data_IF_057774672600
#
_entry.id   IF_057774672600
#
_cell.length_a   1.000
_cell.length_b   1.000
_cell.length_c   1.000
_cell.angle_alpha   90.00
_cell.angle_beta   90.00
_cell.angle_gamma   90.00
#
_symmetry.space_group_name_H-M   'P 1'
#
loop_
_entity.id
_entity.type
_entity.pdbx_description
1 polymer ?
#
# COMPACT_ATOMS: atom_id res chain seq x y z
N UNK A 1 -2.92 13.08 -6.70
CA UNK A 1 -2.29 11.91 -7.18
C UNK A 1 -0.83 12.23 -6.70
N UNK A 2 0.35 13.32 -7.28
CA UNK A 2 1.33 12.83 -7.78
C UNK A 2 2.17 13.57 -6.06
N UNK A 3 1.23 14.33 -5.91
CA UNK A 3 1.76 14.86 -4.05
C UNK A 3 1.69 14.09 -3.35
N UNK A 4 0.78 12.89 -3.15
CA UNK A 4 0.68 11.67 -2.46
C UNK A 4 1.71 10.74 -2.76
N UNK A 5 2.00 10.73 -4.27
CA UNK A 5 2.66 9.36 -4.10
C UNK A 5 4.28 10.26 -3.98
N UNK A 6 4.91 11.52 -4.14
CA UNK A 6 5.79 11.52 -3.36
C UNK A 6 6.24 11.68 -1.82
N UNK A 7 4.56 12.17 -1.27
CA UNK A 7 4.36 11.74 0.22
C UNK A 7 4.75 10.52 0.68
N UNK A 8 4.53 9.50 0.15
CA UNK A 8 5.20 8.08 0.16
C UNK A 8 7.09 7.89 0.78
N UNK A 9 7.89 8.76 -0.60
CA UNK A 9 9.06 8.68 0.05
C UNK A 9 9.48 9.30 1.53
N UNK A 10 8.45 10.02 2.31
CA UNK A 10 8.60 10.34 3.63
C UNK A 10 8.35 9.53 4.21
N UNK A 11 9.33 8.52 5.10
CA UNK A 11 9.41 7.82 6.38
C UNK A 11 8.64 8.92 7.40
N UNK A 12 8.88 9.87 7.64
CA UNK A 12 8.16 10.64 8.82
C UNK A 12 6.53 10.52 8.77
N UNK A 13 5.92 11.20 7.78
CA UNK A 13 4.93 11.13 7.24
C UNK A 13 3.85 9.37 7.49
N UNK A 14 4.70 8.44 6.90
CA UNK A 14 4.38 6.62 7.21
C UNK A 14 4.44 6.68 8.82
N UNK A 15 5.53 6.89 9.31
CA UNK A 15 5.27 6.67 10.92
C UNK A 15 4.96 7.56 11.43
N UNK A 16 4.55 8.96 11.25
CA UNK A 16 3.31 9.61 11.76
C UNK A 16 1.73 8.70 11.70
N UNK A 17 1.55 7.94 10.76
CA UNK A 17 0.33 6.96 10.90
C UNK A 17 0.34 6.36 11.73
N UNK A 18 1.39 6.26 12.21
CA UNK A 18 1.64 4.71 12.99
C UNK A 18 1.91 3.46 12.57
N UNK A 19 2.67 3.37 11.05
CA UNK A 19 3.40 2.20 10.42
C UNK A 19 4.13 1.38 11.53
N UNK A 20 4.90 0.61 11.63
CA UNK A 20 6.26 0.10 12.23
C UNK A 20 6.82 -0.06 10.65
N UNK A 21 7.85 0.96 10.89
CA UNK A 21 8.67 1.10 10.19
C UNK A 21 10.41 1.23 10.14
N UNK A 22 10.65 -0.21 11.74
CA UNK A 22 11.66 0.02 12.27
C UNK A 22 12.14 -1.23 10.91
N UNK A 23 13.35 -0.75 10.89
CA UNK A 23 14.51 -1.87 9.85
C UNK A 23 14.39 -1.82 8.87
N UNK A 24 13.30 -0.59 7.92
CA UNK A 24 13.35 0.12 6.90
C UNK A 24 14.32 0.96 6.84
N UNK A 25 15.60 1.28 5.83
CA UNK A 25 16.69 2.12 5.79
C UNK A 25 16.40 3.12 4.51
N UNK A 26 15.40 2.66 3.56
CA UNK A 26 14.98 3.94 2.45
C UNK A 26 13.77 3.22 2.19
N UNK A 27 12.74 4.74 1.62
CA UNK A 27 11.72 4.83 1.16
C UNK A 27 12.13 5.82 0.35
N UNK A 28 10.67 6.07 -1.34
CA UNK A 28 10.10 4.44 -1.15
C UNK A 28 10.51 3.53 -1.52
N UNK A 29 9.70 1.98 -0.83
CA UNK A 29 10.46 0.36 -0.99
C UNK A 29 10.53 0.45 -2.21
N UNK A 30 11.42 0.07 -3.04
CA UNK A 30 11.23 -0.52 -4.71
C UNK A 30 11.60 -2.30 -4.43
N UNK A 31 10.46 -3.30 -5.18
CA UNK A 31 10.91 -4.35 -5.29
C UNK A 31 11.41 -4.81 -6.67
N UNK A 32 11.85 -6.06 -7.22
CA UNK A 32 11.43 -6.68 -8.43
C UNK A 32 10.28 -7.14 -8.68
N UNK A 33 9.97 -7.22 -9.70
CA UNK A 33 8.95 -7.36 -10.20
C UNK A 33 8.25 -8.81 -10.27
N UNK A 34 9.28 -9.65 -9.91
CA UNK A 34 9.16 -11.46 -9.99
C UNK A 34 7.81 -11.56 -8.52
N UNK A 35 7.77 -10.31 -7.13
CA UNK A 35 6.78 -10.49 -7.01
C UNK A 35 5.00 -10.59 -7.33
N UNK A 36 5.20 -10.14 -8.55
CA UNK A 36 3.89 -10.07 -9.12
C UNK A 36 3.54 -11.49 -9.52
N UNK A 37 4.59 -12.39 -9.89
CA UNK A 37 4.59 -14.37 -9.92
C UNK A 37 3.38 -14.76 -9.17
N UNK A 38 4.21 -13.85 -7.54
CA UNK A 38 3.41 -14.95 -6.25
C UNK A 38 2.20 -15.12 -5.91
N UNK A 39 1.66 -16.33 -6.12
CA UNK A 39 0.53 -16.51 -5.76
C UNK A 39 -0.13 -17.21 -4.77
N UNK A 40 0.85 -17.84 -3.94
CA UNK A 40 0.95 -18.38 -2.63
C UNK A 40 0.93 -17.69 -1.12
N UNK A 41 0.55 -17.38 0.13
CA UNK A 41 0.78 -16.21 1.10
C UNK A 41 1.54 -17.01 1.76
N UNK A 42 2.15 -18.20 1.60
CA UNK A 42 3.28 -17.80 2.25
C UNK A 42 4.96 -17.65 2.10
N UNK A 43 4.71 -18.01 0.69
CA UNK A 43 5.47 -17.17 -0.57
C UNK A 43 5.91 -15.17 0.15
N UNK A 44 4.68 -14.68 0.39
CA UNK A 44 4.42 -12.92 0.78
C UNK A 44 4.84 -13.54 1.87
N UNK A 45 4.65 -13.87 2.80
CA UNK A 45 5.22 -13.76 3.93
C UNK A 45 6.74 -13.40 3.98
N UNK A 46 7.13 -14.24 3.53
CA UNK A 46 8.64 -14.51 3.54
C UNK A 46 9.77 -13.44 2.80
N UNK A 47 8.95 -12.78 2.19
CA UNK A 47 8.87 -11.29 1.25
C UNK A 47 8.96 -10.23 2.49
N UNK A 48 7.73 -10.09 2.91
CA UNK A 48 7.54 -9.24 4.00
C UNK A 48 8.38 -9.65 4.86
N UNK A 49 8.83 -10.61 5.58
CA UNK A 49 9.78 -10.63 6.71
C UNK A 49 11.19 -10.10 6.14
N UNK A 50 11.60 -10.79 5.21
CA UNK A 50 12.81 -9.83 4.26
C UNK A 50 13.06 -8.51 4.00
N UNK A 51 11.70 -8.11 3.73
CA UNK A 51 12.01 -6.66 3.69
C UNK A 51 11.24 -5.41 5.77
N UNK A 52 11.68 -6.76 6.39
CA UNK A 52 10.75 -5.80 7.66
C UNK A 52 9.83 -5.37 7.81
N UNK A 53 8.59 -5.71 7.10
CA UNK A 53 7.38 -5.29 6.88
C UNK A 53 6.19 -6.13 7.78
N UNK A 54 7.04 -7.31 8.18
CA UNK A 54 5.62 -8.12 9.27
C UNK A 54 5.90 -7.85 10.56
N UNK A 55 6.12 -6.96 10.83
CA UNK A 55 6.00 -5.92 12.22
C UNK A 55 5.00 -5.06 12.34
N UNK A 56 4.47 -4.90 11.02
CA UNK A 56 4.00 -3.61 11.08
C UNK A 56 1.93 -4.56 10.35
N UNK A 57 2.29 -5.91 9.65
CA UNK A 57 1.05 -5.91 9.51
C UNK A 57 1.25 -7.39 10.80
N UNK A 58 1.65 -7.63 12.24
CA UNK A 58 1.05 -8.29 12.77
C UNK A 58 0.39 -7.47 13.94
N UNK A 59 1.00 -5.71 13.76
CA UNK A 59 0.10 -4.63 14.54
C UNK A 59 -1.27 -4.74 14.10
N UNK A 60 -1.47 -5.66 12.93
CA UNK A 60 -3.36 -5.29 12.64
C UNK A 60 -3.33 -6.68 13.15
N UNK A 61 -3.00 -7.50 13.72
CA UNK A 61 -3.42 -9.29 14.16
C UNK A 61 -4.23 -8.78 15.13
N UNK A 62 -3.32 -7.64 16.47
CA UNK A 62 -4.50 -7.01 17.29
C UNK A 62 -5.24 -6.63 16.80
N UNK A 63 -6.63 -7.23 16.63
CA UNK A 63 -7.90 -5.90 16.00
C UNK A 63 -9.00 -5.46 16.94
N UNK A 64 -9.07 -3.80 16.79
CA UNK A 64 -9.74 -3.56 18.04
C UNK A 64 -10.90 -3.72 18.14
N UNK A 65 -12.10 -3.97 18.67
CA UNK A 65 -13.14 -4.61 18.40
C UNK A 65 -13.88 -3.15 18.88
N UNK A 66 -14.96 -3.47 17.89
CA UNK A 66 -16.04 -2.19 17.41
C UNK A 66 -17.18 -2.37 18.99
N UNK A 67 -17.78 -1.67 19.77
CA UNK A 67 -18.94 -1.36 20.27
C UNK A 67 -20.44 -1.15 19.69
N UNK A 68 -21.42 -0.86 20.63
CA UNK A 68 -22.42 -0.34 19.67
C UNK A 68 -23.00 -1.22 18.69
N UNK A 69 -24.01 -0.34 17.93
CA UNK A 69 -24.82 -0.75 16.42
C UNK A 69 -23.71 -1.37 15.52
N UNK A 70 -22.64 -0.82 15.27
CA UNK A 70 -21.41 -1.69 14.36
C UNK A 70 -21.50 -2.87 14.62
N UNK A 71 -21.00 -4.02 15.70
CA UNK A 71 -20.89 -4.75 16.64
C UNK A 71 -22.20 -5.79 16.51
N UNK A 72 -23.39 -5.20 16.79
CA UNK A 72 -24.29 -5.64 16.56
C UNK A 72 -25.12 -6.16 14.79
N UNK A 73 -24.76 -5.38 14.00
CA UNK A 73 -24.76 -5.63 12.51
C UNK A 73 -23.71 -6.42 12.05
N UNK A 74 -23.01 -7.36 12.61
CA UNK A 74 -21.87 -8.30 12.35
C UNK A 74 -20.59 -7.55 12.45
N UNK A 75 -20.51 -5.98 12.47
CA UNK A 75 -18.91 -5.35 12.00
C UNK A 75 -18.40 -5.32 13.50
N UNK A 76 -17.89 -6.76 13.89
CA UNK A 76 -17.05 -7.10 15.41
C UNK A 76 -16.00 -6.48 15.11
N UNK A 77 -15.45 -6.30 14.49
CA UNK A 77 -13.63 -6.12 14.46
C UNK A 77 -13.39 -4.65 13.64
N UNK A 78 -12.66 -4.10 13.97
CA UNK A 78 -12.13 -3.18 13.06
C UNK A 78 -10.61 -3.27 12.59
N UNK A 79 -10.54 -3.60 11.00
CA UNK A 79 -9.02 -3.79 10.66
C UNK A 79 -8.80 -2.46 10.06
N UNK A 80 -6.97 -2.22 10.66
CA UNK A 80 -6.58 -1.14 10.21
C UNK A 80 -6.00 -1.53 8.64
N UNK A 81 -5.51 -0.51 8.08
CA UNK A 81 -4.05 -1.11 6.80
C UNK A 81 -2.42 -0.83 7.12
N UNK A 82 -2.42 -1.44 6.17
CA UNK A 82 -0.45 -2.31 6.54
C UNK A 82 -0.33 -1.68 5.20
N UNK A 83 0.35 -2.54 4.29
CA UNK A 83 1.44 -2.58 3.65
C UNK A 83 0.25 -2.33 2.17
N UNK A 84 0.28 -1.44 1.46
CA UNK A 84 -0.05 -1.74 -0.27
C UNK A 84 0.89 -1.60 -1.37
N UNK A 85 0.76 -2.37 -1.80
CA UNK A 85 1.62 -3.12 -3.44
C UNK A 85 0.74 -2.33 -4.42
N UNK A 86 1.94 -1.54 -4.69
CA UNK A 86 1.78 -1.00 -6.32
C UNK A 86 2.33 -1.91 -7.42
N UNK A 87 2.09 -2.50 -8.01
CA UNK A 87 1.99 -3.92 -9.69
C UNK A 87 1.42 -2.83 -10.59
N UNK A 88 1.63 -3.57 -11.97
CA UNK A 88 1.31 -3.11 -12.64
C UNK A 88 0.35 -4.28 -13.18
N UNK A 89 0.85 -5.80 -12.64
CA UNK A 89 -0.37 -6.77 -12.65
C UNK A 89 -0.56 -7.44 -11.09
N UNK A 90 -1.80 -7.16 -10.57
CA UNK A 90 -1.75 -7.27 -9.15
C UNK A 90 -2.76 -9.14 -9.54
N UNK A 91 -2.73 -9.33 -10.13
CA UNK A 91 -4.27 -10.54 -10.21
C UNK A 91 -3.27 -11.50 -9.02
N UNK A 92 -2.55 -12.00 -9.25
CA UNK A 92 -1.91 -13.30 -8.55
C UNK A 92 -1.23 -12.83 -7.03
N UNK A 93 -0.92 -11.90 -7.23
CA UNK A 93 -0.57 -11.24 -5.59
C UNK A 93 -1.86 -10.94 -4.70
N UNK A 94 -3.02 -10.55 -5.32
CA UNK A 94 -4.22 -10.66 -4.66
C UNK A 94 -4.86 -11.45 -4.50
N UNK A 95 -4.14 -12.53 -4.62
CA UNK A 95 -4.68 -14.00 -4.45
C UNK A 95 -3.81 -14.19 -3.19
N UNK A 96 -2.77 -14.33 -2.96
CA UNK A 96 -1.64 -14.23 -2.13
C UNK A 96 -1.87 -13.87 -0.59
N UNK A 97 -1.91 -12.46 -0.86
CA UNK A 97 -2.39 -11.54 0.14
C UNK A 97 -3.55 -11.14 1.13
N UNK A 98 -5.01 -11.91 0.14
CA UNK A 98 -6.45 -11.86 0.74
C UNK A 98 -6.28 -12.59 1.92
N UNK A 99 -5.53 -13.73 2.45
CA UNK A 99 -5.94 -13.85 4.13
C UNK A 99 -5.10 -12.99 5.48
N UNK A 100 -4.18 -11.65 4.28
CA UNK A 100 -3.35 -10.89 5.39
C UNK A 100 -4.16 -10.12 5.66
N UNK A 101 -4.32 -9.88 6.91
CA UNK A 101 -4.89 -8.26 7.37
C UNK A 101 -4.24 -7.54 7.28
N UNK A 102 -5.47 -6.00 6.46
CA UNK A 102 -4.80 -4.78 5.94
C UNK A 102 -3.66 -4.77 4.49
N UNK A 103 -3.32 -5.73 4.14
CA UNK A 103 -2.54 -5.53 3.20
C UNK A 103 -3.18 -5.42 1.93
N UNK A 104 -3.07 -4.95 1.12
CA UNK A 104 -4.15 -4.53 -0.48
C UNK A 104 -2.55 -4.92 -1.89
N UNK A 105 -3.07 -5.00 -2.39
CA UNK A 105 -2.60 -5.01 -3.74
C UNK A 105 -3.36 -4.05 -4.99
N UNK A 106 -2.78 -3.28 -5.37
CA UNK A 106 -3.05 -2.02 -6.67
C UNK A 106 -2.21 -2.57 -7.85
N UNK A 107 -3.31 -2.12 -9.28
CA UNK A 107 -2.53 -1.69 -10.19
C UNK A 107 -2.52 -0.21 -10.27
N UNK A 108 -1.28 -0.12 -11.27
CA UNK A 108 -0.74 1.49 -11.19
C UNK A 108 -2.03 1.87 -11.76
N UNK A 109 -2.82 1.47 -12.78
CA UNK A 109 -4.34 1.81 -13.14
C UNK A 109 -6.06 2.29 -12.43
N UNK A 110 -5.40 0.92 -11.59
CA UNK A 110 -6.38 1.43 -10.53
C UNK A 110 -6.26 2.02 -9.32
N UNK A 111 -5.01 3.08 -9.19
CA UNK A 111 -4.48 3.37 -8.19
C UNK A 111 -5.13 4.68 -7.57
N UNK A 112 -6.16 5.32 -6.77
CA UNK A 112 -6.46 6.01 -6.40
C UNK A 112 -5.81 6.76 -4.71
N UNK A 113 -6.19 8.13 -4.87
CA UNK A 113 -5.58 8.82 -3.37
C UNK A 113 -6.26 8.20 -2.08
N UNK A 114 -7.03 7.94 -2.38
CA UNK A 114 -7.89 6.82 -1.23
C UNK A 114 -7.12 5.38 -0.77
N UNK A 115 -6.49 4.79 -2.01
CA UNK A 115 -5.63 3.82 -1.47
C UNK A 115 -4.30 4.29 -0.67
N UNK A 116 -3.31 5.14 -0.88
CA UNK A 116 -2.58 6.09 -0.73
C UNK A 116 -2.78 7.01 0.72
N UNK A 117 -3.80 7.43 0.81
CA UNK A 117 -4.31 8.43 1.81
C UNK A 117 -5.53 8.07 2.84
N UNK A 118 -5.56 6.58 3.02
CA UNK A 118 -7.30 6.13 3.46
C UNK A 118 -7.62 7.16 4.71
N UNK A 119 -8.60 7.89 4.57
CA UNK A 119 -9.12 8.56 5.91
C UNK A 119 -8.48 9.95 6.03
N UNK A 120 -8.17 10.09 4.61
CA UNK A 120 -7.59 11.70 5.36
C UNK A 120 -6.34 11.86 5.91
N UNK A 121 -5.74 10.49 6.41
CA UNK A 121 -4.50 10.65 7.27
C UNK A 121 -3.43 10.73 6.32
N UNK A 122 -2.39 11.06 7.34
CA UNK A 122 -0.95 10.77 6.05
C UNK A 122 -0.62 9.35 5.73
N UNK A 123 0.71 9.37 4.61
CA UNK A 123 0.54 8.35 3.91
C UNK A 123 0.62 7.12 4.49
N UNK A 124 0.14 5.99 3.81
CA UNK A 124 0.16 4.71 3.81
C UNK A 124 1.42 4.03 3.29
N UNK A 125 2.05 3.08 4.19
CA UNK A 125 3.39 2.20 3.85
C UNK A 125 3.23 1.68 2.41
N UNK A 126 3.69 1.67 1.37
CA UNK A 126 3.76 1.70 0.19
C UNK A 126 4.92 1.10 -0.49
N UNK A 127 4.75 0.00 -1.20
CA UNK A 127 5.96 -0.89 -1.88
C UNK A 127 5.45 -1.12 -3.22
N UNK A 128 6.92 -0.34 -4.22
CA UNK A 128 6.14 -0.34 -5.75
C UNK A 128 7.20 -1.45 -6.10
N UNK A 129 6.74 -1.96 -7.25
CA UNK A 129 7.35 -2.64 -8.16
C UNK A 129 8.55 -1.88 -9.02
N UNK A 130 9.02 -1.94 -9.86
CA UNK A 130 9.87 -1.41 -10.48
C UNK A 130 9.55 -1.19 -11.78
N UNK A 131 8.68 -1.93 -12.17
CA UNK A 131 7.50 -1.48 -13.63
C UNK A 131 6.59 -1.12 -13.21
N UNK A 132 6.08 -1.26 -12.12
CA UNK A 132 5.36 -0.16 -11.46
C UNK A 132 5.57 1.58 -11.78
N UNK A 133 6.80 1.66 -11.07
CA UNK A 133 7.52 3.20 -11.42
C UNK A 133 7.57 3.87 -12.44
N UNK A 134 8.36 2.55 -13.95
CA UNK A 134 8.55 3.30 -15.15
C UNK A 134 7.06 3.45 -15.45
N UNK A 135 5.93 2.67 -14.99
CA UNK A 135 4.36 3.30 -15.75
C UNK A 135 3.90 4.17 -15.10
N UNK A 136 3.68 4.58 -13.54
CA UNK A 136 3.77 5.76 -12.97
C UNK A 136 4.03 6.98 -13.81
N UNK A 137 5.40 7.20 -14.13
CA UNK A 137 6.11 7.91 -14.62
C UNK A 137 5.57 8.53 -16.33
N UNK A 138 4.92 7.46 -16.64
CA UNK A 138 3.97 7.77 -17.89
C UNK A 138 3.17 8.40 -17.86
N UNK A 139 2.27 8.28 -17.05
CA UNK A 139 1.13 9.06 -16.38
C UNK A 139 0.57 10.37 -16.31
N UNK A 140 0.42 11.22 -17.23
CA UNK A 140 0.63 12.51 -17.68
C UNK A 140 -1.03 12.53 -16.95
N UNK A 141 -0.58 13.75 -16.00
CA UNK A 141 -1.82 13.94 -15.17
C UNK A 141 -2.39 15.22 -16.88
N UNK A 142 -4.14 14.92 -16.61
CA UNK A 142 -4.87 16.04 -17.54
C UNK A 142 -4.41 17.18 -17.46
N UNK A 143 -4.07 18.03 -16.51
CA UNK A 143 -4.11 19.40 -15.74
C UNK A 143 -2.72 19.82 -16.75
N UNK A 144 -1.19 19.21 -16.58
CA UNK A 144 -0.49 19.08 -17.07
C UNK A 144 -0.57 18.76 -18.57
N UNK A 145 -1.38 18.13 -19.11
CA UNK A 145 -1.69 18.23 -21.07
C UNK A 145 -2.22 19.50 -21.14
N UNK A 146 -3.32 20.20 -20.48
CA UNK A 146 -4.29 21.22 -20.41
C UNK A 146 -3.14 22.36 -20.39
N UNK A 147 -2.26 22.57 -19.56
CA UNK A 147 -1.30 23.91 -19.22
C UNK A 147 -0.14 23.25 -20.93
N UNK A 148 -0.04 22.59 -21.20
CA UNK A 148 1.23 22.69 -22.53
C UNK A 148 0.42 22.96 -24.04
N UNK A 149 -1.00 22.70 -23.92
CA UNK A 149 -1.52 23.35 -24.87
C UNK A 149 -1.90 24.55 -24.76
N UNK A 150 -1.69 25.59 -24.12
CA UNK A 150 -2.34 26.65 -23.58
C UNK A 150 -0.57 27.45 -23.81
N UNK A 151 0.40 27.10 -23.79
CA UNK A 151 1.16 27.65 -24.21
C UNK A 151 1.70 27.48 -25.85
#
# INVERSE_FOLDING_TARGET
>A
MCSAIAATASKELVKSRGHKVEGIESFPIIVSDDIESISKTSEITKVLDSLNLSLDVKRLLSRKVRSGQSRLRGRSKKVGKSVLFVTVNSSNLRKAIGALPGVEAKNVKDLSVLDLAPGSDPIRLTVYTKSAIKEIGKIKSTHLELMVKIQ
#
